data_IF_232956382666
#
_entry.id   IF_232956382666
#
_cell.length_a   1.000
_cell.length_b   1.000
_cell.length_c   1.000
_cell.angle_alpha   90.00
_cell.angle_beta   90.00
_cell.angle_gamma   90.00
#
_symmetry.space_group_name_H-M   'P 1'
#
loop_
_entity.id
_entity.type
_entity.pdbx_description
1 polymer ?
#
# COMPACT_ATOMS: atom_id res chain seq x y z
N UNK A 1 31.88 14.72 -30.29
CA UNK A 1 30.76 15.48 -28.94
C UNK A 1 29.88 15.83 -29.60
N UNK A 2 28.84 15.01 -30.21
CA UNK A 2 27.73 15.26 -30.55
C UNK A 2 26.33 15.95 -28.97
N UNK A 3 26.36 16.82 -29.04
CA UNK A 3 25.20 17.49 -28.39
C UNK A 3 23.88 17.31 -28.79
N UNK A 4 23.51 15.94 -28.21
CA UNK A 4 21.92 15.81 -28.36
C UNK A 4 20.86 16.86 -27.72
N UNK A 5 20.54 17.78 -29.01
CA UNK A 5 19.49 18.94 -28.84
C UNK A 5 18.14 18.30 -28.57
N UNK A 6 18.19 17.75 -27.49
CA UNK A 6 16.75 17.94 -26.48
C UNK A 6 16.46 18.55 -25.82
N UNK A 7 15.13 18.76 -26.22
CA UNK A 7 14.13 19.71 -25.50
C UNK A 7 14.69 19.58 -23.93
N UNK A 8 14.71 20.61 -23.35
CA UNK A 8 15.03 20.78 -21.51
C UNK A 8 13.43 20.33 -21.10
N UNK A 9 13.41 19.93 -19.89
CA UNK A 9 12.16 20.11 -18.91
C UNK A 9 12.88 20.15 -17.50
N UNK A 10 12.44 20.54 -16.61
CA UNK A 10 12.30 21.11 -15.15
C UNK A 10 11.25 20.54 -14.56
N UNK A 11 11.38 20.13 -12.89
CA UNK A 11 10.65 20.11 -11.96
C UNK A 11 10.64 21.14 -11.22
N UNK A 12 9.73 22.37 -11.12
CA UNK A 12 10.03 22.98 -10.26
C UNK A 12 8.47 23.42 -9.37
N UNK A 13 8.71 24.20 -8.29
CA UNK A 13 7.78 24.65 -7.55
C UNK A 13 8.06 24.47 -5.83
N UNK A 14 6.55 24.93 -5.27
CA UNK A 14 7.24 25.26 -3.49
C UNK A 14 7.20 23.80 -3.45
N UNK A 15 8.54 23.61 -2.39
CA UNK A 15 8.75 21.77 -1.92
C UNK A 15 9.22 20.85 -3.25
N UNK A 16 9.44 20.92 -4.26
CA UNK A 16 10.01 20.72 -5.22
C UNK A 16 11.43 19.85 -5.22
N UNK A 17 11.89 18.41 -5.68
CA UNK A 17 12.99 18.02 -5.55
C UNK A 17 13.60 18.16 -7.06
N UNK A 18 14.45 17.10 -7.21
CA UNK A 18 14.94 16.63 -8.43
C UNK A 18 14.15 15.90 -9.08
N UNK A 19 13.67 14.96 -8.51
CA UNK A 19 12.37 14.04 -9.26
C UNK A 19 11.12 14.28 -8.29
N UNK A 20 10.77 15.20 -8.22
CA UNK A 20 9.84 16.06 -7.63
C UNK A 20 9.08 16.71 -8.07
N UNK A 21 8.14 17.72 -8.72
CA UNK A 21 7.50 18.97 -8.76
C UNK A 21 7.07 19.67 -10.27
N UNK A 22 6.30 20.67 -10.38
CA UNK A 22 5.44 20.62 -11.69
C UNK A 22 6.28 20.75 -12.56
N UNK A 23 6.09 20.21 -13.86
CA UNK A 23 6.52 20.03 -14.81
C UNK A 23 6.55 21.31 -15.69
N UNK A 24 7.59 21.48 -16.08
CA UNK A 24 7.66 22.50 -17.14
C UNK A 24 8.57 22.31 -18.05
N UNK A 25 8.49 22.64 -19.44
CA UNK A 25 9.52 22.31 -20.77
C UNK A 25 10.51 23.40 -21.17
N UNK A 26 11.52 23.60 -21.88
CA UNK A 26 11.94 24.96 -22.34
C UNK A 26 11.65 24.61 -24.22
N UNK A 27 10.78 25.79 -24.20
CA UNK A 27 10.74 25.73 -26.05
C UNK A 27 10.93 27.30 -26.35
N UNK A 28 11.23 27.27 -27.91
CA UNK A 28 11.70 28.98 -28.23
C UNK A 28 11.92 30.26 -27.03
N UNK A 29 13.08 29.12 -26.28
CA UNK A 29 13.79 30.30 -25.65
C UNK A 29 13.17 30.92 -24.28
N UNK A 30 12.08 30.30 -24.15
CA UNK A 30 11.25 30.43 -23.05
C UNK A 30 10.65 29.04 -22.25
N UNK A 31 10.57 28.78 -20.95
CA UNK A 31 9.84 27.72 -20.26
C UNK A 31 8.24 28.03 -19.74
N UNK A 32 7.75 26.57 -20.52
CA UNK A 32 6.07 26.78 -19.89
C UNK A 32 5.48 25.80 -19.17
N UNK A 33 4.53 25.29 -18.96
CA UNK A 33 3.99 24.52 -17.92
C UNK A 33 2.91 23.60 -19.01
N UNK A 34 2.91 21.98 -18.63
CA UNK A 34 2.27 21.38 -19.49
C UNK A 34 0.50 21.30 -18.76
N UNK A 35 -0.48 20.48 -19.84
CA UNK A 35 -1.83 20.94 -19.14
C UNK A 35 -2.00 19.69 -18.59
N UNK A 36 -2.86 19.20 -17.63
CA UNK A 36 -2.96 17.59 -17.36
C UNK A 36 -4.05 17.10 -17.46
N UNK A 37 -4.74 17.48 -19.19
CA UNK A 37 -5.75 16.76 -19.90
C UNK A 37 -4.71 15.54 -21.17
N UNK A 38 -5.91 14.98 -20.59
CA UNK A 38 -4.75 13.55 -20.93
C UNK A 38 -3.82 12.70 -20.38
N UNK A 39 -3.35 13.48 -19.31
CA UNK A 39 -1.81 13.10 -18.55
C UNK A 39 -1.89 11.88 -17.96
N UNK A 40 -1.40 11.02 -17.91
CA UNK A 40 -1.51 9.76 -17.51
C UNK A 40 0.09 9.05 -16.99
N UNK A 41 -0.03 7.59 -16.66
CA UNK A 41 1.20 7.05 -16.46
C UNK A 41 2.43 6.89 -17.44
N UNK A 42 2.20 6.64 -18.62
CA UNK A 42 3.10 6.84 -19.58
C UNK A 42 4.11 8.11 -19.82
N UNK A 43 2.89 9.21 -19.83
CA UNK A 43 3.42 10.35 -19.21
C UNK A 43 4.67 10.84 -18.37
N UNK A 44 4.09 10.35 -17.14
CA UNK A 44 4.87 10.96 -16.43
C UNK A 44 6.33 9.57 -16.10
N UNK A 45 5.93 8.15 -16.55
CA UNK A 45 7.31 8.19 -16.93
C UNK A 45 8.22 8.48 -17.93
N UNK A 46 7.67 8.82 -18.91
CA UNK A 46 8.41 9.02 -20.00
C UNK A 46 9.10 10.32 -19.19
N UNK A 47 8.49 11.48 -18.14
CA UNK A 47 9.37 12.48 -17.93
C UNK A 47 10.36 11.73 -16.96
N UNK A 48 10.24 10.73 -15.75
CA UNK A 48 11.26 10.74 -14.89
C UNK A 48 12.05 9.73 -15.88
N UNK A 49 11.68 9.39 -16.43
CA UNK A 49 13.15 8.77 -17.47
C UNK A 49 13.75 9.57 -18.30
N UNK A 50 13.63 10.47 -18.81
CA UNK A 50 13.73 11.89 -19.36
C UNK A 50 15.05 12.79 -18.22
N UNK A 51 13.80 12.85 -16.90
CA UNK A 51 15.17 13.24 -16.05
C UNK A 51 16.60 12.20 -14.95
N UNK A 52 16.35 10.95 -15.78
CA UNK A 52 17.09 10.04 -15.10
C UNK A 52 16.80 9.68 -13.46
N UNK A 53 15.42 9.67 -13.15
CA UNK A 53 14.87 9.52 -11.81
C UNK A 53 14.44 7.96 -11.42
N UNK A 54 14.47 7.46 -10.70
CA UNK A 54 13.73 5.80 -10.72
C UNK A 54 12.66 6.06 -11.52
N UNK A 55 12.03 4.62 -11.57
CA UNK A 55 10.73 4.39 -11.93
C UNK A 55 10.01 3.35 -11.39
N UNK A 56 10.45 3.29 -10.74
CA UNK A 56 9.37 1.74 -9.37
C UNK A 56 8.11 2.53 -8.73
N UNK A 57 8.33 3.56 -8.15
CA UNK A 57 7.37 4.42 -7.55
C UNK A 57 7.16 5.91 -8.31
N UNK A 58 6.43 5.80 -8.92
CA UNK A 58 6.07 6.64 -9.70
C UNK A 58 4.79 6.92 -9.45
N UNK A 59 4.49 7.79 -9.00
CA UNK A 59 2.86 8.94 -8.92
C UNK A 59 2.36 9.72 -9.97
N UNK A 60 1.84 9.13 -10.33
CA UNK A 60 1.22 10.06 -11.59
C UNK A 60 0.72 11.19 -11.05
N UNK A 61 0.37 11.67 -10.10
CA UNK A 61 -0.61 12.67 -9.18
C UNK A 61 -0.36 13.04 -8.56
N UNK A 62 0.61 14.55 -8.28
CA UNK A 62 1.39 14.89 -7.14
C UNK A 62 0.55 16.00 -6.09
N UNK A 63 0.57 16.49 -5.17
CA UNK A 63 0.10 17.46 -5.28
C UNK A 63 0.25 18.81 -6.03
N UNK A 64 -0.53 19.81 -6.71
CA UNK A 64 0.17 21.00 -6.93
C UNK A 64 1.19 21.56 -6.63
N UNK A 65 2.35 21.82 -6.53
CA UNK A 65 3.67 22.20 -6.42
C UNK A 65 3.52 23.98 -6.93
N UNK A 66 2.51 24.10 -6.47
CA UNK A 66 2.14 25.70 -7.37
C UNK A 66 1.53 25.50 -8.59
N UNK A 67 0.59 26.78 -8.90
CA UNK A 67 0.70 27.01 -10.48
C UNK A 67 1.46 27.57 -10.97
N UNK A 68 1.24 27.62 -12.35
CA UNK A 68 2.57 27.78 -12.93
C UNK A 68 2.14 29.32 -13.65
N UNK A 69 2.96 30.16 -14.46
CA UNK A 69 2.51 31.51 -14.94
C UNK A 69 2.94 31.59 -16.03
N UNK A 70 2.21 32.56 -17.17
CA UNK A 70 2.89 32.16 -18.35
C UNK A 70 2.42 31.28 -19.77
N UNK A 71 3.23 30.82 -20.41
CA UNK A 71 2.84 30.20 -21.40
C UNK A 71 2.90 28.62 -21.41
N UNK A 72 1.46 27.81 -21.60
CA UNK A 72 1.84 26.20 -21.21
C UNK A 72 2.20 25.78 -22.73
N UNK A 73 2.92 24.99 -23.09
CA UNK A 73 3.44 24.46 -24.19
C UNK A 73 2.71 23.21 -24.55
N UNK A 74 2.45 22.58 -23.50
CA UNK A 74 2.03 21.48 -24.15
C UNK A 74 0.37 21.14 -23.55
N UNK A 75 -0.35 20.04 -24.22
CA UNK A 75 -1.76 19.76 -23.79
C UNK A 75 -2.20 18.34 -25.15
N UNK A 76 -2.56 18.21 -24.41
CA UNK A 76 -3.53 16.21 -24.80
C UNK A 76 -2.24 15.48 -24.92
N UNK A 77 -0.96 15.57 -24.10
CA UNK A 77 0.28 14.61 -24.09
C UNK A 77 -0.37 13.30 -23.81
N UNK A 78 -0.09 12.51 -24.86
CA UNK A 78 -0.12 10.91 -25.11
C UNK A 78 1.00 10.64 -25.44
N UNK A 79 1.90 9.83 -24.23
CA UNK A 79 3.11 9.23 -24.39
C UNK A 79 2.72 7.37 -24.28
N UNK A 80 3.52 6.58 -25.26
CA UNK A 80 3.20 5.35 -25.38
C UNK A 80 3.99 4.60 -24.05
N UNK A 81 4.89 5.42 -23.44
CA UNK A 81 5.84 5.22 -22.51
C UNK A 81 7.03 4.59 -22.37
N UNK A 82 7.53 4.59 -23.99
CA UNK A 82 9.01 4.27 -24.36
C UNK A 82 9.91 5.47 -25.20
N UNK A 83 9.13 6.83 -25.29
CA UNK A 83 9.75 7.65 -25.62
C UNK A 83 10.66 8.64 -24.66
N UNK A 84 11.91 8.87 -25.78
CA UNK A 84 12.86 9.16 -24.88
C UNK A 84 12.82 11.04 -24.20
N UNK A 85 11.73 11.44 -25.00
CA UNK A 85 11.35 12.79 -24.25
C UNK A 85 10.49 12.85 -24.39
N UNK A 86 9.33 14.12 -23.48
CA UNK A 86 8.01 14.18 -23.46
C UNK A 86 7.51 15.06 -24.67
N UNK A 87 8.63 15.67 -25.22
CA UNK A 87 8.19 16.20 -26.45
C UNK A 87 8.12 15.79 -28.15
N UNK A 88 8.46 14.17 -27.75
CA UNK A 88 8.68 12.98 -28.49
C UNK A 88 6.89 12.20 -28.71
N UNK A 89 6.21 12.53 -27.58
CA UNK A 89 5.01 11.91 -27.37
C UNK A 89 3.79 13.15 -28.29
N UNK A 90 2.86 11.98 -28.81
CA UNK A 90 2.46 12.58 -29.04
C UNK A 90 1.01 13.62 -28.37
N UNK A 91 1.13 14.62 -28.74
CA UNK A 91 0.14 16.08 -28.19
C UNK A 91 -0.25 17.15 -29.55
N UNK A 92 -0.62 18.09 -29.47
CA UNK A 92 -1.68 18.77 -29.87
C UNK A 92 -0.88 19.87 -30.43
N UNK A 93 0.38 20.19 -30.13
CA UNK A 93 1.43 20.78 -30.81
C UNK A 93 1.69 22.20 -29.83
N UNK A 94 2.76 22.31 -29.77
CA UNK A 94 3.56 23.69 -29.01
C UNK A 94 2.91 25.05 -28.67
N UNK A 95 2.06 25.28 -27.74
CA UNK A 95 1.39 26.64 -27.57
C UNK A 95 0.11 26.37 -27.61
N UNK A 96 -0.52 25.29 -28.73
CA UNK A 96 -2.12 24.90 -28.55
C UNK A 96 -2.69 24.43 -27.73
N UNK A 97 -3.10 24.99 -26.52
CA UNK A 97 -4.19 24.16 -25.59
C UNK A 97 -5.41 25.36 -25.26
N UNK A 98 -5.90 25.09 -24.53
CA UNK A 98 -7.38 25.49 -24.20
C UNK A 98 -7.85 25.44 -22.80
N UNK A 99 -6.32 24.92 -21.93
CA UNK A 99 -6.42 24.77 -20.23
C UNK A 99 -5.83 26.41 -19.92
N UNK A 100 -5.97 26.44 -18.44
CA UNK A 100 -5.40 27.18 -17.54
C UNK A 100 -4.71 26.65 -16.66
N UNK A 101 -3.96 27.52 -15.85
CA UNK A 101 -2.75 27.21 -15.16
C UNK A 101 -3.36 26.64 -13.89
N UNK A 102 -4.34 26.72 -13.10
CA UNK A 102 -5.47 25.42 -12.27
C UNK A 102 -4.71 24.32 -12.65
N UNK A 103 -4.03 23.35 -13.94
CA UNK A 103 -4.12 22.60 -14.69
C UNK A 103 -2.67 21.90 -15.41
N UNK A 104 -2.20 22.80 -14.46
CA UNK A 104 -0.47 22.47 -15.16
C UNK A 104 -0.68 21.18 -14.08
N UNK A 105 0.21 19.92 -14.86
CA UNK A 105 0.58 19.16 -14.58
C UNK A 105 1.98 18.88 -13.12
N UNK A 106 1.87 17.93 -12.18
CA UNK A 106 2.95 18.09 -11.22
C UNK A 106 3.57 16.54 -10.98
N UNK A 107 4.47 15.82 -11.22
CA UNK A 107 4.90 14.37 -11.11
C UNK A 107 5.72 14.34 -9.81
N UNK A 108 6.04 12.92 -9.46
CA UNK A 108 7.14 12.93 -8.64
C UNK A 108 7.62 11.32 -8.98
N UNK A 109 8.88 11.00 -9.25
CA UNK A 109 9.39 9.74 -9.72
C UNK A 109 9.75 8.57 -8.80
N UNK A 110 10.44 9.22 -7.74
CA UNK A 110 10.91 8.56 -6.44
C UNK A 110 10.86 8.71 -5.23
N UNK A 111 9.80 8.12 -4.64
CA UNK A 111 9.44 8.35 -3.60
C UNK A 111 8.74 7.19 -2.70
N UNK A 112 9.27 6.44 -2.28
CA UNK A 112 8.61 5.71 -1.10
C UNK A 112 7.38 6.57 -0.17
N UNK A 113 6.21 6.93 -0.43
CA UNK A 113 5.41 8.09 -0.02
C UNK A 113 6.11 8.68 1.56
N UNK A 114 6.88 9.19 1.17
CA UNK A 114 7.50 10.32 3.11
C UNK A 114 7.16 11.48 2.63
N UNK A 115 6.01 11.72 2.33
CA UNK A 115 5.10 13.09 2.55
C UNK A 115 3.74 13.02 2.49
N UNK A 116 3.17 12.38 3.66
CA UNK A 116 2.07 11.82 4.21
C UNK A 116 0.49 11.50 3.70
N UNK A 117 0.97 11.09 2.35
CA UNK A 117 -0.12 10.22 1.49
C UNK A 117 0.16 8.88 1.53
N UNK A 118 -0.29 8.33 2.67
CA UNK A 118 -0.60 6.82 2.53
C UNK A 118 -1.83 7.11 1.68
N UNK A 119 -1.77 6.31 0.73
CA UNK A 119 -3.23 5.87 -0.33
C UNK A 119 -3.94 4.93 0.01
N UNK A 120 -3.96 4.67 1.35
CA UNK A 120 -4.61 3.69 2.15
C UNK A 120 -6.10 3.85 1.59
N UNK A 121 -7.01 2.46 1.37
CA UNK A 121 -8.18 2.27 1.10
C UNK A 121 -8.58 1.36 2.01
N UNK A 122 -9.60 2.00 2.01
CA UNK A 122 -11.12 1.06 2.74
C UNK A 122 -12.83 1.44 2.47
N UNK A 123 -12.60 -0.29 3.05
CA UNK A 123 -14.19 -0.12 2.70
C UNK A 123 -15.20 0.01 4.00
N UNK A 124 -16.66 0.57 3.28
CA UNK A 124 -17.21 1.30 4.22
C UNK A 124 -18.73 1.89 3.85
N UNK A 125 -19.34 2.04 5.10
CA UNK A 125 -21.01 2.36 4.26
C UNK A 125 -22.11 1.02 5.09
N UNK A 126 -23.45 0.99 4.46
CA UNK A 126 -24.21 0.29 5.41
C UNK A 126 -24.05 -1.26 4.82
N UNK A 127 -23.90 -1.82 5.82
CA UNK A 127 -23.69 -3.39 5.46
C UNK A 127 -22.26 -4.01 4.97
N UNK A 128 -21.76 -2.92 5.27
CA UNK A 128 -19.40 -3.48 4.76
C UNK A 128 -19.20 -4.05 5.76
N UNK A 129 -18.53 -5.29 5.02
CA UNK A 129 -17.55 -6.05 5.92
C UNK A 129 -16.12 -5.55 5.64
N UNK A 130 -14.73 -6.50 5.76
CA UNK A 130 -13.99 -6.06 5.44
C UNK A 130 -13.36 -6.08 3.87
N UNK A 131 -14.16 -6.86 3.14
CA UNK A 131 -14.46 -7.47 1.58
C UNK A 131 -15.43 -7.00 0.89
N UNK A 132 -16.06 -6.28 1.74
CA UNK A 132 -17.40 -5.52 0.97
C UNK A 132 -17.43 -4.09 1.41
N UNK A 133 -18.18 -3.45 0.20
CA UNK A 133 -18.25 -1.63 0.51
C UNK A 133 -17.81 -0.94 -0.41
N UNK A 134 -18.59 0.14 -0.14
CA UNK A 134 -18.14 1.11 -0.96
C UNK A 134 -16.42 2.02 -0.30
N UNK A 135 -15.81 2.13 -1.72
CA UNK A 135 -14.37 2.32 -1.81
C UNK A 135 -14.23 4.02 -1.37
N UNK A 136 -13.83 3.97 -0.31
CA UNK A 136 -13.12 5.07 -0.41
C UNK A 136 -11.16 5.22 0.33
N UNK A 137 -10.74 6.25 -0.68
CA UNK A 137 -9.09 6.63 -0.52
C UNK A 137 -8.78 8.10 0.30
N UNK A 138 -7.87 7.77 1.42
CA UNK A 138 -7.41 8.61 2.18
C UNK A 138 -6.23 9.27 1.17
N UNK A 139 -6.24 10.18 1.53
CA UNK A 139 -5.12 11.32 0.90
C UNK A 139 -5.09 12.79 1.86
N UNK A 140 -3.94 13.00 2.28
CA UNK A 140 -3.48 14.06 3.18
C UNK A 140 -4.16 13.76 4.37
N UNK A 141 -4.64 12.67 5.03
CA UNK A 141 -5.26 12.20 6.23
C UNK A 141 -6.59 12.52 5.94
N UNK A 142 -7.21 12.83 4.91
CA UNK A 142 -8.34 12.66 4.69
C UNK A 142 -9.32 11.68 3.84
N UNK A 143 -10.31 11.26 4.09
CA UNK A 143 -10.88 10.14 3.55
C UNK A 143 -11.76 10.95 2.48
N UNK A 144 -11.59 10.48 1.08
CA UNK A 144 -12.81 10.30 0.33
C UNK A 144 -13.04 9.37 -0.95
N UNK A 145 -13.94 9.72 -1.50
CA UNK A 145 -15.06 8.39 -2.10
C UNK A 145 -14.29 8.50 -3.57
N UNK A 146 -14.51 7.44 -4.23
CA UNK A 146 -14.45 7.07 -5.73
C UNK A 146 -15.75 7.47 -6.31
N UNK A 147 -15.49 7.67 -7.37
CA UNK A 147 -16.99 7.79 -8.77
C UNK A 147 -17.25 6.56 -9.63
N UNK A 148 -18.42 6.74 -9.77
CA UNK A 148 -18.79 5.37 -10.61
C UNK A 148 -18.95 5.42 -12.33
N UNK A 149 -17.97 6.60 -12.57
CA UNK A 149 -17.86 6.69 -14.35
C UNK A 149 -16.69 5.90 -14.59
N UNK A 150 -16.92 5.09 -15.51
CA UNK A 150 -16.07 3.70 -15.84
C UNK A 150 -15.61 2.59 -15.14
N UNK A 151 -16.22 2.89 -13.69
CA UNK A 151 -16.03 2.03 -12.75
C UNK A 151 -16.78 0.42 -13.10
N UNK A 152 -15.48 -0.66 -13.08
CA UNK A 152 -15.67 -1.91 -13.78
C UNK A 152 -15.10 -2.71 -12.99
N UNK A 153 -15.17 -4.04 -13.25
CA UNK A 153 -14.66 -5.30 -12.53
C UNK A 153 -13.39 -5.23 -12.73
N UNK A 154 -12.37 -4.52 -13.35
CA UNK A 154 -10.77 -4.74 -13.55
C UNK A 154 -10.51 -3.78 -12.32
N UNK A 155 -10.90 -2.29 -12.19
CA UNK A 155 -11.03 -1.57 -11.03
C UNK A 155 -11.04 -2.46 -9.70
N UNK A 156 -12.20 -3.23 -9.58
CA UNK A 156 -12.55 -3.91 -7.89
C UNK A 156 -11.74 -5.01 -7.86
N UNK A 157 -10.96 -5.47 -9.21
CA UNK A 157 -9.78 -6.33 -9.25
C UNK A 157 -8.52 -5.45 -8.30
N UNK A 158 -8.30 -4.74 -8.44
CA UNK A 158 -6.97 -4.11 -8.08
C UNK A 158 -7.62 -3.42 -6.56
N UNK A 159 -8.70 -3.03 -6.04
CA UNK A 159 -9.49 -2.40 -4.91
C UNK A 159 -9.22 -3.79 -3.97
N UNK A 160 -9.69 -5.30 -4.49
CA UNK A 160 -9.91 -6.42 -3.71
C UNK A 160 -8.63 -6.77 -3.37
N UNK A 161 -7.87 -6.63 -4.44
CA UNK A 161 -5.95 -7.01 -4.44
C UNK A 161 -5.46 -6.40 -3.79
N UNK A 162 -5.40 -5.03 -3.26
CA UNK A 162 -4.99 -3.98 -2.56
C UNK A 162 -5.32 -4.31 -1.03
N UNK A 163 -6.89 -4.73 -1.14
CA UNK A 163 -7.12 -5.18 0.88
C UNK A 163 -6.39 -6.75 0.75
N UNK A 164 -6.12 -7.20 -0.18
CA UNK A 164 -5.97 -8.67 0.33
C UNK A 164 -7.01 -9.69 0.57
N UNK A 165 -8.63 -9.02 -0.05
CA UNK A 165 -9.50 -9.85 -0.08
C UNK A 165 -10.05 -10.72 -1.52
N UNK A 166 -8.65 -11.13 -1.66
CA UNK A 166 -8.98 -12.07 -3.10
C UNK A 166 -9.32 -12.00 -4.59
N UNK A 167 -9.79 -12.06 -5.08
CA UNK A 167 -10.54 -11.63 -6.39
C UNK A 167 -12.02 -10.90 -6.23
N UNK A 168 -11.99 -10.34 -7.00
CA UNK A 168 -13.66 -8.82 -7.43
C UNK A 168 -14.32 -10.16 -7.96
N UNK A 169 -15.70 -9.78 -7.32
CA UNK A 169 -17.06 -10.64 -7.61
C UNK A 169 -17.67 -9.84 -8.23
N UNK A 170 -17.80 -8.69 -7.21
CA UNK A 170 -18.75 -7.36 -8.30
C UNK A 170 -18.14 -6.18 -8.27
N UNK A 171 -18.70 -5.23 -9.19
CA UNK A 171 -18.30 -3.67 -8.97
C UNK A 171 -19.67 -3.09 -8.85
N UNK A 172 -19.65 -2.33 -7.79
CA UNK A 172 -21.09 -2.08 -7.97
C UNK A 172 -20.88 -0.10 -7.87
N UNK A 173 -21.71 0.41 -8.97
CA UNK A 173 -22.07 1.98 -9.34
C UNK A 173 -22.63 2.12 -8.50
N UNK A 174 -23.20 4.01 -8.27
CA UNK A 174 -24.21 4.38 -8.21
C UNK A 174 -25.31 3.83 -6.19
N UNK A 175 -23.84 4.28 -5.48
CA UNK A 175 -23.76 4.50 -3.71
C UNK A 175 -24.78 3.29 -3.45
N UNK A 176 -24.26 1.89 -3.71
CA UNK A 176 -24.97 0.83 -3.87
C UNK A 176 -24.82 0.51 -2.31
N UNK A 177 -23.83 0.92 -1.53
CA UNK A 177 -23.45 0.92 -0.19
C UNK A 177 -23.49 2.16 0.66
N UNK A 178 -24.89 2.67 0.39
CA UNK A 178 -24.88 3.92 0.42
C UNK A 178 -23.99 5.34 0.11
N UNK A 179 -24.49 6.43 0.12
CA UNK A 179 -23.93 7.97 0.02
C UNK A 179 -22.48 7.50 1.03
N UNK A 180 -21.42 7.94 0.73
CA UNK A 180 -20.05 8.99 1.11
C UNK A 180 -21.02 10.18 1.53
N UNK A 181 -19.49 11.04 1.94
CA UNK A 181 -19.40 12.46 2.39
C UNK A 181 -18.29 12.64 2.40
N UNK A 182 -17.71 14.21 2.18
CA UNK A 182 -17.13 14.81 1.58
C UNK A 182 -16.22 14.96 0.32
N UNK A 183 -14.77 15.18 0.04
CA UNK A 183 -14.22 14.93 -1.20
C UNK A 183 -14.49 13.88 -2.08
N UNK A 184 -14.70 14.19 -3.20
CA UNK A 184 -14.30 12.58 -4.16
C UNK A 184 -12.94 12.97 -4.72
N UNK A 185 -12.09 11.64 -4.60
CA UNK A 185 -10.69 11.68 -4.75
C UNK A 185 -10.82 11.34 -6.17
N UNK A 186 -11.10 9.92 -6.70
CA UNK A 186 -11.27 9.62 -7.75
C UNK A 186 -12.43 9.46 -8.54
N UNK A 187 -11.88 10.28 -9.97
CA UNK A 187 -13.03 9.83 -11.34
C UNK A 187 -12.74 9.34 -12.38
N UNK A 188 -13.31 8.76 -12.95
CA UNK A 188 -13.23 7.92 -14.32
C UNK A 188 -11.76 6.53 -14.20
N UNK A 189 -12.34 6.34 -13.43
CA UNK A 189 -11.31 5.21 -12.84
C UNK A 189 -11.20 4.08 -13.77
N UNK A 190 -9.66 3.84 -14.64
CA UNK A 190 -9.68 2.47 -15.82
C UNK A 190 -8.36 1.97 -15.45
N UNK A 191 -8.27 0.90 -14.49
CA UNK A 191 -7.47 -0.18 -14.54
C UNK A 191 -7.55 -0.99 -15.39
N UNK A 192 -6.03 -1.95 -15.90
CA UNK A 192 -6.43 -2.77 -16.83
C UNK A 192 -6.29 -4.45 -15.49
N UNK A 193 -6.52 -3.90 -14.63
CA UNK A 193 -6.35 -5.00 -13.61
C UNK A 193 -5.14 -5.54 -12.62
N UNK A 194 -3.99 -5.22 -13.67
CA UNK A 194 -2.66 -5.82 -13.02
C UNK A 194 -1.85 -4.65 -11.84
N UNK A 195 -2.46 -3.38 -11.47
CA UNK A 195 -2.15 -2.64 -11.35
C UNK A 195 -1.69 -2.81 -8.98
N UNK A 196 -0.61 -2.45 -8.57
CA UNK A 196 -0.95 -2.68 -6.93
C UNK A 196 -1.91 -1.69 -5.88
N UNK A 197 -2.40 -0.88 -6.62
CA UNK A 197 -2.94 0.49 -6.00
C UNK A 197 -3.54 0.88 -6.96
N UNK A 198 -4.90 1.33 -6.45
CA UNK A 198 -5.86 1.70 -7.08
C UNK A 198 -5.70 3.21 -7.27
N UNK A 199 -5.04 3.95 -7.06
CA UNK A 199 -4.02 5.29 -7.40
C UNK A 199 -3.65 5.03 -8.54
N UNK A 200 -2.98 3.88 -8.83
CA UNK A 200 -1.81 3.61 -9.78
C UNK A 200 -2.71 3.50 -11.68
N UNK A 201 -4.28 3.60 -11.62
CA UNK A 201 -5.24 3.29 -12.99
C UNK A 201 -4.96 4.80 -13.22
N UNK A 202 -5.63 4.40 -14.49
CA UNK A 202 -5.84 6.17 -15.23
C UNK A 202 -7.14 6.34 -14.34
N UNK A 203 -6.80 7.72 -13.86
CA UNK A 203 -7.96 8.36 -13.63
C UNK A 203 -8.15 9.36 -14.39
N UNK A 204 -9.45 10.17 -13.77
CA UNK A 204 -9.24 11.90 -14.35
C UNK A 204 -9.08 12.89 -13.57
N UNK A 205 -8.19 12.48 -12.63
CA UNK A 205 -7.62 13.44 -11.73
C UNK A 205 -7.87 13.53 -10.19
N UNK A 206 -7.47 13.98 -9.32
CA UNK A 206 -8.14 14.69 -7.54
C UNK A 206 -9.03 15.75 -8.13
N UNK A 207 -10.43 15.50 -7.49
CA UNK A 207 -11.55 16.76 -7.72
C UNK A 207 -11.65 17.75 -8.50
N UNK A 208 -11.37 16.83 -9.92
CA UNK A 208 -12.08 17.46 -11.06
C UNK A 208 -13.94 16.83 -11.02
N UNK A 209 -14.78 18.39 -11.18
CA UNK A 209 -16.06 18.28 -11.14
C UNK A 209 -17.21 16.76 -10.94
N UNK A 210 -17.53 17.24 -10.59
CA UNK A 210 -18.62 17.43 -9.63
C UNK A 210 -19.52 15.79 -9.87
N UNK A 211 -18.91 14.75 -9.35
CA UNK A 211 -19.92 13.22 -9.20
C UNK A 211 -19.93 13.61 -7.57
N UNK A 212 -21.28 12.90 -7.66
CA UNK A 212 -22.08 13.53 -6.35
C UNK A 212 -22.17 12.16 -5.18
N UNK A 213 -22.43 11.89 -4.75
CA UNK A 213 -22.21 10.31 -3.78
C UNK A 213 -23.08 9.90 -4.28
N UNK A 214 -24.32 10.46 -5.08
CA UNK A 214 -24.76 8.96 -5.23
C UNK A 214 -24.81 8.75 -6.55
N UNK A 215 -23.25 8.51 -6.92
CA UNK A 215 -22.46 7.54 -7.77
C UNK A 215 -21.30 7.42 -7.00
N UNK A 216 -20.68 7.31 -5.81
CA UNK A 216 -19.88 6.40 -5.07
C UNK A 216 -20.00 5.01 -5.13
N UNK A 217 -18.77 4.51 -5.61
CA UNK A 217 -18.60 3.09 -5.87
C UNK A 217 -18.29 1.96 -4.84
N UNK A 218 -18.65 1.08 -5.10
CA UNK A 218 -18.57 -0.14 -4.09
C UNK A 218 -17.95 -0.90 -4.71
N UNK A 219 -17.24 -2.86 -4.05
CA UNK A 219 -17.10 -3.69 -4.51
C UNK A 219 -17.34 -4.82 -3.76
N UNK A 220 -17.84 -6.02 -3.99
CA UNK A 220 -17.63 -7.20 -3.12
C UNK A 220 -16.18 -7.71 -3.74
N UNK A 221 -15.97 -8.43 -2.80
CA UNK A 221 -14.57 -8.78 -3.01
C UNK A 221 -14.66 -10.80 -2.61
N UNK A 222 -14.28 -11.36 -2.95
CA UNK A 222 -14.52 -12.96 -2.31
C UNK A 222 -14.48 -13.25 -0.77
N UNK A 223 -13.47 -12.54 0.21
CA UNK A 223 -13.89 -12.58 1.23
C UNK A 223 -13.07 -13.73 1.89
N UNK A 224 -11.82 -13.79 1.00
CA UNK A 224 -11.49 -15.40 1.36
C UNK A 224 -10.07 -15.56 1.83
N UNK A 225 -10.41 -15.46 3.59
CA UNK A 225 -9.54 -15.64 4.84
C UNK A 225 -9.41 -16.53 4.57
N UNK A 226 -7.92 -16.41 5.32
CA UNK A 226 -7.49 -18.25 5.99
C UNK A 226 -6.52 -17.60 7.40
N UNK A 227 -7.09 -19.08 7.29
CA UNK A 227 -6.32 -19.18 9.21
C UNK A 227 -5.43 -20.78 9.25
N UNK A 228 -4.38 -20.48 9.81
CA UNK A 228 -3.98 -22.18 10.57
C UNK A 228 -4.31 -22.22 12.14
N UNK A 229 -4.76 -23.44 11.86
CA UNK A 229 -5.58 -24.46 12.61
C UNK A 229 -4.90 -25.56 13.49
N UNK A 230 -5.36 -26.42 14.45
CA UNK A 230 -4.64 -27.56 14.83
C UNK A 230 -4.12 -27.43 15.87
N UNK A 231 -3.55 -28.75 16.55
CA UNK A 231 -3.05 -29.41 17.54
C UNK A 231 -1.88 -28.78 17.06
N UNK A 232 -0.82 -27.77 17.80
CA UNK A 232 0.49 -27.38 18.12
C UNK A 232 0.64 -26.28 17.15
N UNK A 233 -0.85 -26.16 15.98
CA UNK A 233 -0.95 -24.89 15.34
C UNK A 233 0.30 -23.26 16.09
N UNK A 234 0.75 -22.52 15.15
CA UNK A 234 0.84 -21.16 15.65
C UNK A 234 0.26 -20.52 14.38
N UNK A 235 1.16 -19.19 14.66
CA UNK A 235 0.75 -17.97 13.93
C UNK A 235 1.34 -18.27 12.59
N UNK A 236 2.81 -19.22 12.35
CA UNK A 236 3.58 -19.28 11.17
C UNK A 236 3.15 -21.01 10.96
N UNK A 237 2.32 -21.78 11.61
CA UNK A 237 1.96 -23.24 11.04
C UNK A 237 0.76 -23.98 11.41
N UNK A 238 0.13 -24.60 10.88
CA UNK A 238 -1.27 -25.50 10.73
C UNK A 238 -1.65 -25.91 9.88
N UNK A 239 -3.05 -26.29 10.22
CA UNK A 239 -3.64 -26.80 9.19
C UNK A 239 -4.59 -25.69 8.34
N UNK A 240 -4.51 -25.28 7.28
CA UNK A 240 -5.05 -24.29 6.03
C UNK A 240 -6.22 -24.45 6.53
N UNK A 241 -7.08 -23.39 6.49
CA UNK A 241 -8.60 -23.36 6.70
C UNK A 241 -8.85 -21.91 6.18
N UNK A 242 -9.87 -22.33 5.01
CA UNK A 242 -10.23 -21.10 4.03
C UNK A 242 -11.99 -20.99 4.75
N UNK A 243 -12.10 -19.20 4.68
CA UNK A 243 -13.69 -18.93 5.10
C UNK A 243 -14.15 -18.64 3.73
N UNK A 244 -15.12 -19.02 3.64
CA UNK A 244 -15.99 -18.87 2.50
C UNK A 244 -17.66 -18.89 2.59
N UNK A 245 -18.45 -18.45 1.71
CA UNK A 245 -19.78 -18.28 2.04
C UNK A 245 -20.33 -18.79 3.51
N UNK A 246 -19.48 -17.52 4.39
CA UNK A 246 -19.54 -17.80 6.13
C UNK A 246 -19.74 -18.79 6.75
N UNK A 247 -18.96 -20.05 6.37
CA UNK A 247 -18.36 -20.77 6.77
C UNK A 247 -16.69 -21.54 6.82
N UNK A 248 -15.99 -21.62 7.99
CA UNK A 248 -14.71 -22.17 7.48
C UNK A 248 -14.75 -23.70 6.93
N UNK A 249 -14.41 -23.46 6.05
CA UNK A 249 -13.83 -25.01 5.49
C UNK A 249 -12.10 -25.41 5.09
N UNK A 250 -12.53 -26.65 4.71
CA UNK A 250 -10.89 -27.52 4.45
C UNK A 250 -10.64 -26.88 3.04
N UNK A 251 -9.15 -26.97 2.74
CA UNK A 251 -8.35 -27.34 1.99
C UNK A 251 -7.79 -28.78 1.25
N UNK A 252 -8.21 -29.22 0.42
CA UNK A 252 -8.57 -30.22 -0.35
C UNK A 252 -7.19 -30.64 -1.11
N UNK A 253 -6.37 -31.02 -1.51
CA UNK A 253 -5.24 -30.84 -2.89
C UNK A 253 -4.52 -32.56 -2.41
N UNK A 254 -4.85 -33.00 -3.71
CA UNK A 254 -3.65 -34.13 -4.17
C UNK A 254 -1.92 -34.16 -4.08
N UNK A 255 -2.29 -32.92 -4.38
CA UNK A 255 -0.87 -32.59 -4.69
C UNK A 255 -0.42 -30.98 -3.65
N UNK A 256 -0.98 -31.15 -2.83
CA UNK A 256 -0.19 -29.39 -1.43
C UNK A 256 1.41 -29.89 -1.58
N UNK A 257 1.69 -28.57 -2.33
CA UNK A 257 2.86 -28.23 -2.90
C UNK A 257 4.17 -27.33 -1.93
N UNK A 258 5.13 -27.25 -1.87
CA UNK A 258 5.95 -26.28 -1.79
C UNK A 258 5.55 -24.52 -2.02
N UNK A 259 5.70 -24.75 -3.51
CA UNK A 259 4.25 -23.12 -4.29
C UNK A 259 3.22 -22.85 -3.58
N UNK A 260 2.19 -23.85 -2.83
CA UNK A 260 1.12 -23.55 -2.35
C UNK A 260 1.82 -22.76 -0.82
N UNK A 261 2.41 -23.66 0.06
CA UNK A 261 2.66 -23.42 0.78
C UNK A 261 4.27 -21.98 1.24
N UNK A 262 4.57 -21.58 0.14
CA UNK A 262 5.47 -20.27 0.27
C UNK A 262 3.61 -19.07 -0.11
N UNK A 263 3.07 -19.43 -0.83
CA UNK A 263 1.79 -18.14 -1.29
C UNK A 263 0.95 -18.55 0.37
N UNK A 264 0.40 -19.25 0.77
CA UNK A 264 0.19 -19.34 2.13
C UNK A 264 1.09 -18.49 3.28
N UNK A 265 2.39 -18.54 3.60
CA UNK A 265 3.03 -17.99 4.41
C UNK A 265 3.17 -16.45 3.70
N UNK A 266 3.52 -16.47 2.85
CA UNK A 266 3.12 -15.08 2.70
C UNK A 266 1.74 -14.64 2.86
N UNK A 267 0.50 -14.51 2.61
CA UNK A 267 -0.73 -14.80 2.81
C UNK A 267 -0.42 -14.32 4.27
N UNK A 268 -0.27 -15.08 5.15
CA UNK A 268 -0.16 -15.10 6.83
C UNK A 268 0.66 -13.95 7.28
N UNK A 269 1.69 -13.46 6.28
CA UNK A 269 2.59 -12.38 6.96
C UNK A 269 3.78 -12.97 7.56
N UNK A 270 4.19 -14.37 7.59
CA UNK A 270 5.63 -14.96 7.60
C UNK A 270 6.58 -15.52 6.78
N UNK A 271 7.64 -15.03 6.78
CA UNK A 271 8.81 -15.65 5.51
C UNK A 271 8.39 -16.27 4.36
N UNK A 272 8.95 -17.54 4.70
CA UNK A 272 9.53 -18.78 3.56
C UNK A 272 8.90 -20.05 4.49
N UNK A 273 8.08 -20.69 2.86
CA UNK A 273 7.33 -22.35 3.29
C UNK A 273 9.07 -22.88 3.97
N UNK A 274 9.17 -23.85 5.10
CA UNK A 274 10.18 -24.49 5.02
C UNK A 274 9.46 -25.62 5.26
N UNK A 275 8.72 -26.32 5.40
CA UNK A 275 7.61 -27.90 5.15
C UNK A 275 6.32 -27.55 5.22
N UNK A 276 5.88 -28.35 3.72
CA UNK A 276 4.50 -28.81 4.10
C UNK A 276 4.37 -30.20 4.70
N UNK A 277 3.23 -29.69 5.56
CA UNK A 277 3.00 -30.52 6.45
C UNK A 277 2.20 -31.88 6.07
N UNK A 278 2.73 -33.14 6.94
CA UNK A 278 2.43 -34.24 6.06
C UNK A 278 0.67 -34.05 6.49
N UNK A 279 -0.16 -34.98 5.72
CA UNK A 279 -1.49 -35.08 5.92
C UNK A 279 -1.95 -35.43 7.68
N UNK A 280 -2.85 -34.46 7.88
CA UNK A 280 -3.25 -35.23 9.51
C UNK A 280 -2.37 -34.64 10.67
N UNK A 281 -1.12 -34.04 10.20
CA UNK A 281 -0.34 -33.47 11.17
C UNK A 281 -0.82 -32.44 12.05
N UNK A 282 -1.85 -32.22 11.82
CA UNK A 282 -2.73 -30.97 12.58
C UNK A 282 -3.90 -31.25 13.06
N UNK A 283 -4.03 -32.33 12.81
CA UNK A 283 -5.85 -32.79 12.85
C UNK A 283 -6.21 -32.97 11.51
N UNK A 284 -7.47 -33.30 11.69
CA UNK A 284 -8.37 -33.34 10.58
C UNK A 284 -9.36 -32.24 11.20
N UNK A 285 -9.82 -31.78 9.94
CA UNK A 285 -11.03 -30.41 9.68
C UNK A 285 -12.46 -31.27 9.64
N UNK A 286 -13.31 -30.54 10.11
CA UNK A 286 -14.73 -30.88 9.98
C UNK A 286 -15.37 -30.11 8.91
N UNK A 287 -15.10 -29.07 8.33
CA UNK A 287 -15.66 -28.04 7.53
C UNK A 287 -15.80 -28.92 6.26
N UNK A 288 -17.16 -28.42 5.61
CA UNK A 288 -16.95 -28.44 3.72
C UNK A 288 -15.79 -28.19 3.52
N UNK A 289 -15.28 -28.62 1.94
CA UNK A 289 -13.77 -28.46 1.22
C UNK A 289 -14.24 -27.10 0.19
N UNK A 290 -13.93 -25.93 0.84
CA UNK A 290 -13.68 -25.15 0.01
C UNK A 290 -13.02 -24.88 -1.10
N UNK A 291 -11.79 -25.36 -0.79
CA UNK A 291 -11.15 -25.10 -2.13
C UNK A 291 -10.33 -26.55 -2.69
N UNK A 292 -10.62 -27.00 -4.21
CA UNK A 292 -9.68 -28.32 -4.12
C UNK A 292 -8.42 -28.31 -5.05
N UNK A 293 -7.76 -29.11 -5.33
CA UNK A 293 -6.26 -28.90 -6.46
C UNK A 293 -6.11 -27.43 -6.74
N UNK A 294 -5.84 -26.97 -5.87
CA UNK A 294 -5.07 -26.04 -5.60
C UNK A 294 -3.57 -25.77 -6.73
N UNK A 295 -3.10 -25.12 -7.44
CA UNK A 295 -1.76 -25.38 -7.94
C UNK A 295 -1.27 -23.70 -8.27
N UNK A 296 -0.51 -23.55 -7.05
CA UNK A 296 0.18 -22.51 -6.65
C UNK A 296 1.61 -22.16 -7.76
N UNK A 297 2.01 -21.60 -8.41
CA UNK A 297 3.46 -21.16 -9.49
C UNK A 297 4.29 -20.45 -8.06
N UNK A 298 3.93 -19.98 -7.19
CA UNK A 298 4.66 -19.63 -5.93
C UNK A 298 4.67 -17.96 -5.75
N UNK A 299 4.31 -17.12 -6.69
CA UNK A 299 4.02 -15.87 -7.48
C UNK A 299 3.25 -15.11 -6.69
N UNK A 300 1.98 -15.74 -6.35
CA UNK A 300 0.90 -15.19 -6.16
C UNK A 300 1.01 -14.38 -4.68
N UNK A 301 -0.25 -13.87 -4.61
CA UNK A 301 -0.67 -13.07 -3.27
C UNK A 301 -0.94 -13.60 -2.31
N UNK A 302 -2.55 -14.32 -3.05
CA UNK A 302 -2.86 -15.27 -2.41
C UNK A 302 -3.19 -16.76 -2.39
N UNK A 303 -3.83 -17.26 -1.81
CA UNK A 303 -4.17 -18.69 -2.35
C UNK A 303 -5.20 -18.66 -3.40
N UNK A 304 -6.11 -17.91 -3.39
CA UNK A 304 -7.41 -18.04 -4.31
C UNK A 304 -6.72 -17.29 -5.68
N UNK A 305 -5.68 -16.77 -6.01
CA UNK A 305 -5.08 -16.09 -7.00
C UNK A 305 -4.61 -17.40 -7.99
N UNK A 306 -4.33 -18.75 -6.96
CA UNK A 306 -3.88 -19.78 -7.58
C UNK A 306 -4.95 -20.60 -8.17
N UNK A 307 -4.73 -21.07 -9.66
CA UNK A 307 -5.54 -21.71 -10.22
C UNK A 307 -6.02 -23.12 -9.22
N UNK A 308 -7.36 -22.96 -9.20
CA UNK A 308 -8.05 -23.83 -8.51
C UNK A 308 -9.96 -24.38 -8.64
N UNK A 309 -10.29 -25.61 -8.05
CA UNK A 309 -11.58 -25.79 -8.93
C UNK A 309 -12.28 -25.88 -7.10
N UNK A 310 -13.90 -24.80 -7.24
CA UNK A 310 -14.08 -24.38 -6.65
C UNK A 310 -15.19 -25.82 -5.89
N UNK A 311 -15.84 -26.37 -5.25
CA UNK A 311 -16.59 -26.89 -3.78
C UNK A 311 -17.71 -28.05 -4.63
N UNK A 312 -18.28 -27.59 -5.76
CA UNK A 312 -19.38 -28.37 -6.21
C UNK A 312 -18.65 -29.62 -7.03
N UNK A 313 -17.96 -30.31 -7.29
CA UNK A 313 -17.34 -30.96 -7.89
C UNK A 313 -15.89 -31.73 -6.93
N UNK A 314 -15.94 -32.29 -5.52
CA UNK A 314 -14.70 -33.14 -5.11
C UNK A 314 -14.85 -33.91 -4.71
N UNK A 315 -13.61 -34.93 -5.17
CA UNK A 315 -13.28 -36.83 -5.17
C UNK A 315 -12.74 -36.89 -4.05
N UNK A 316 -12.96 -35.91 -2.83
CA UNK A 316 -12.36 -36.01 -1.68
C UNK A 316 -12.86 -36.44 -0.78
N UNK A 317 -13.32 -38.30 -0.69
CA UNK A 317 -13.51 -39.46 0.17
C UNK A 317 -12.99 -39.74 0.93
N UNK A 318 -11.66 -39.42 1.98
CA UNK A 318 -11.23 -39.68 3.23
C UNK A 318 -9.24 -38.62 3.18
N UNK A 319 -10.12 -37.54 3.98
CA UNK A 319 -9.12 -36.85 5.27
C UNK A 319 -7.84 -36.76 4.26
N UNK A 320 -7.34 -35.83 3.76
CA UNK A 320 -5.71 -35.33 3.87
C UNK A 320 -5.81 -33.88 3.78
N UNK A 321 -6.01 -33.49 4.81
CA UNK A 321 -6.28 -31.99 5.29
C UNK A 321 -4.56 -31.55 5.36
N UNK A 322 -3.91 -30.56 4.87
CA UNK A 322 -2.46 -30.42 4.52
C UNK A 322 -2.42 -28.85 5.47
N UNK A 323 -1.97 -28.81 5.77
CA UNK A 323 -0.49 -27.60 6.66
C UNK A 323 0.54 -27.34 6.38
N UNK A 324 0.60 -26.14 6.64
CA UNK A 324 1.80 -25.22 6.06
C UNK A 324 2.86 -25.19 7.77
N UNK A 325 3.92 -24.90 7.32
CA UNK A 325 5.10 -24.71 8.66
C UNK A 325 5.86 -23.79 7.49
N UNK A 326 5.88 -22.41 7.84
CA UNK A 326 6.80 -20.95 7.58
C UNK A 326 7.85 -20.67 8.24
N UNK A 327 8.91 -20.23 8.13
CA UNK A 327 10.00 -19.44 8.96
C UNK A 327 9.23 -18.24 9.73
N UNK A 328 10.36 -17.75 10.25
CA UNK A 328 10.05 -16.35 10.98
C UNK A 328 8.94 -16.39 11.81
N UNK A 329 8.88 -15.45 12.19
CA UNK A 329 7.48 -14.57 12.99
C UNK A 329 6.66 -13.94 12.35
N UNK A 330 5.30 -13.99 13.19
CA UNK A 330 4.50 -13.07 11.92
C UNK A 330 4.76 -11.24 11.99
N UNK A 331 5.18 -10.95 10.96
CA UNK A 331 5.29 -9.35 10.81
C UNK A 331 4.46 -8.65 10.84
N UNK A 332 3.50 -8.23 11.57
CA UNK A 332 3.20 -7.34 11.24
C UNK A 332 3.80 -6.24 11.19
N UNK A 333 3.84 -5.22 9.82
CA UNK A 333 3.85 -4.11 9.47
C UNK A 333 2.92 -3.01 10.19
N UNK A 334 3.01 -2.68 11.41
CA UNK A 334 2.53 -1.69 11.98
C UNK A 334 3.86 -0.45 11.32
N UNK A 335 3.60 0.40 10.27
CA UNK A 335 4.54 1.58 10.00
C UNK A 335 4.27 2.47 11.59
N UNK A 336 5.38 2.26 12.08
CA UNK A 336 5.92 3.33 13.38
C UNK A 336 6.92 4.20 12.70
N UNK A 337 6.09 5.33 12.44
CA UNK A 337 7.04 6.09 12.04
C UNK A 337 7.49 7.28 13.19
N UNK A 338 8.68 6.83 13.32
CA UNK A 338 9.50 7.63 14.36
C UNK A 338 10.52 8.82 13.73
N UNK A 339 9.78 10.05 13.81
CA UNK A 339 10.44 11.33 14.19
C UNK A 339 11.87 11.35 15.17
N UNK A 340 13.12 11.32 14.65
CA UNK A 340 13.52 12.13 15.34
C UNK A 340 14.64 13.75 15.37
N UNK A 341 13.95 14.38 16.18
CA UNK A 341 14.92 15.76 15.99
C UNK A 341 16.28 15.84 17.23
N UNK A 342 17.23 15.32 16.84
CA UNK A 342 18.23 15.58 17.57
C UNK A 342 18.33 17.10 18.31
N UNK A 343 18.06 17.21 20.04
CA UNK A 343 18.27 18.17 20.12
C UNK A 343 19.64 17.89 21.67
N UNK A 344 20.41 18.43 20.92
CA UNK A 344 22.11 18.13 21.89
C UNK A 344 22.29 19.13 22.94
N UNK A 345 22.03 19.28 24.45
CA UNK A 345 22.51 20.12 25.03
C UNK A 345 23.90 19.13 25.97
N UNK A 346 24.87 20.37 26.20
CA UNK A 346 26.00 19.45 26.96
C UNK A 346 26.04 20.68 27.65
N UNK A 347 25.74 19.12 28.88
CA UNK A 347 26.47 19.63 30.62
C UNK A 347 26.91 18.38 31.29
N UNK A 348 28.21 18.72 31.71
CA UNK A 348 28.57 17.80 32.20
C UNK A 348 28.17 16.78 32.96
N UNK A 349 28.79 15.62 32.82
CA UNK A 349 28.43 14.35 33.77
C UNK A 349 27.11 14.10 33.83
N UNK A 350 27.19 13.12 33.35
CA UNK A 350 25.26 12.04 33.33
C UNK A 350 24.78 12.60 31.86
N UNK A 351 24.44 11.70 31.23
CA UNK A 351 23.98 11.57 29.83
C UNK A 351 22.21 11.03 30.03
N UNK A 352 21.32 12.12 30.18
CA UNK A 352 20.19 11.90 30.08
C UNK A 352 19.17 12.03 28.97
N UNK A 353 19.40 10.85 28.46
CA UNK A 353 18.74 10.78 27.43
C UNK A 353 17.01 11.37 27.68
N UNK A 354 16.61 12.08 27.47
CA UNK A 354 15.32 12.68 27.52
C UNK A 354 14.60 12.44 26.29
N UNK A 355 14.09 11.20 25.37
CA UNK A 355 13.45 10.75 24.50
C UNK A 355 12.12 11.14 24.46
N UNK A 356 11.81 12.23 23.88
CA UNK A 356 10.77 12.65 23.31
C UNK A 356 9.82 11.91 22.31
N UNK A 357 9.43 10.60 22.89
CA UNK A 357 8.74 9.77 21.59
C UNK A 357 7.26 10.23 21.53
N UNK A 358 7.05 10.69 20.47
CA UNK A 358 5.82 11.23 20.02
C UNK A 358 5.27 9.66 19.34
N UNK A 359 4.19 9.31 20.00
CA UNK A 359 3.53 7.79 19.62
C UNK A 359 2.19 8.75 19.31
N UNK A 360 1.64 8.47 18.10
CA UNK A 360 0.47 8.83 17.57
C UNK A 360 -0.82 7.53 17.87
N UNK A 361 -1.44 7.68 18.58
CA UNK A 361 -2.22 6.20 18.74
C UNK A 361 -3.77 6.82 18.75
N UNK A 362 -4.16 7.04 17.48
CA UNK A 362 -5.87 7.71 17.37
C UNK A 362 -5.60 9.18 17.47
N UNK A 363 -6.97 9.36 17.67
CA UNK A 363 -7.13 10.84 17.07
C UNK A 363 -7.11 11.88 18.56
N UNK A 364 -6.65 11.89 19.32
CA UNK A 364 -5.97 12.54 20.72
C UNK A 364 -4.28 12.00 20.76
N UNK A 365 -3.62 13.44 20.96
CA UNK A 365 -2.19 13.85 21.41
C UNK A 365 -1.88 13.11 22.63
N UNK A 366 -0.66 12.30 22.59
CA UNK A 366 -0.36 11.51 23.92
C UNK A 366 0.97 12.41 24.79
N UNK A 367 0.62 12.91 25.80
CA UNK A 367 1.59 13.09 26.36
C UNK A 367 2.88 12.68 27.37
N UNK A 368 3.97 12.77 26.85
CA UNK A 368 5.08 12.15 27.36
C UNK A 368 5.32 10.95 27.85
N UNK A 369 5.91 10.11 27.44
CA UNK A 369 6.46 8.99 28.31
C UNK A 369 7.81 9.15 28.86
N UNK A 370 8.23 7.99 29.85
CA UNK A 370 9.40 8.29 30.83
C UNK A 370 10.18 6.70 30.70
N UNK A 371 10.68 6.81 30.41
CA UNK A 371 11.65 5.33 30.73
C UNK A 371 13.06 5.67 31.65
N UNK A 372 13.20 4.54 32.55
CA UNK A 372 14.26 3.84 33.28
C UNK A 372 14.89 2.81 32.66
N UNK A 373 16.91 2.76 32.94
CA UNK A 373 17.14 1.71 32.32
C UNK A 373 17.38 0.92 33.71
N UNK A 374 17.34 -0.81 32.97
CA UNK A 374 17.15 -1.62 34.04
C UNK A 374 17.76 -2.74 32.83
N UNK A 375 19.54 -2.88 33.03
CA UNK A 375 20.62 -4.17 33.00
C UNK A 375 19.70 -5.34 33.28
N UNK A 376 18.71 -6.49 32.07
CA UNK A 376 18.73 -7.36 32.66
C UNK A 376 20.10 -8.25 31.55
N UNK A 377 20.04 -9.49 31.66
CA UNK A 377 20.87 -10.24 30.71
C UNK A 377 20.39 -10.16 29.41
N UNK A 378 20.75 -10.22 28.22
CA UNK A 378 20.10 -10.39 27.15
C UNK A 378 20.70 -11.21 26.02
N UNK A 379 20.46 -12.13 25.43
CA UNK A 379 21.04 -12.80 24.23
C UNK A 379 21.74 -12.11 23.56
N UNK A 380 22.51 -12.67 22.38
CA UNK A 380 23.28 -11.65 21.58
C UNK A 380 22.31 -10.63 20.46
N UNK A 381 21.16 -10.24 20.32
CA UNK A 381 20.59 -9.91 19.23
C UNK A 381 20.25 -8.27 19.84
N UNK A 382 20.03 -8.04 21.66
CA UNK A 382 19.81 -7.11 22.32
C UNK A 382 21.06 -6.82 23.43
N UNK A 383 21.25 -5.49 22.69
CA UNK A 383 22.29 -4.65 23.92
C UNK A 383 21.79 -4.16 24.94
N UNK A 384 20.28 -3.83 25.00
CA UNK A 384 19.85 -2.61 26.59
C UNK A 384 18.22 -2.86 26.19
N UNK A 385 17.95 -3.24 27.22
CA UNK A 385 16.25 -3.02 28.02
C UNK A 385 15.63 -1.91 28.46
N UNK A 386 15.17 -1.18 28.29
CA UNK A 386 14.54 0.08 28.80
C UNK A 386 13.11 -0.97 29.30
N UNK A 387 13.25 -0.15 30.88
CA UNK A 387 11.64 -0.28 31.28
C UNK A 387 11.03 0.89 30.86
N UNK A 388 9.54 1.16 30.15
CA UNK A 388 9.29 2.40 30.25
C UNK A 388 7.27 2.43 30.62
N UNK A 389 7.05 3.23 31.21
CA UNK A 389 5.68 3.47 31.78
C UNK A 389 5.10 4.77 31.55
N UNK A 390 3.74 4.61 30.94
CA UNK A 390 3.03 5.70 30.71
C UNK A 390 2.61 6.07 31.63
N UNK A 391 2.14 7.36 32.12
CA UNK A 391 1.28 8.41 32.77
C UNK A 391 -0.13 8.50 32.25
N UNK A 392 -1.13 7.45 32.51
CA UNK A 392 -2.54 8.06 32.20
C UNK A 392 -2.75 8.08 34.04
N UNK A 393 -3.92 9.06 34.03
CA UNK A 393 -4.65 9.47 35.43
C UNK A 393 -4.75 8.44 36.20
N UNK A 394 -5.03 7.04 35.61
CA UNK A 394 -5.71 5.66 36.12
C UNK A 394 -4.56 4.47 35.70
N UNK A 395 -3.70 4.22 34.98
CA UNK A 395 -3.25 3.00 35.25
C UNK A 395 -1.48 3.47 34.52
N UNK A 396 -0.47 2.15 35.15
CA UNK A 396 0.40 2.24 34.54
C UNK A 396 0.84 1.01 33.70
N UNK A 397 1.26 1.05 32.47
CA UNK A 397 1.44 -0.22 31.69
C UNK A 397 2.86 0.14 31.52
N UNK A 398 3.60 -1.32 31.94
CA UNK A 398 5.19 -1.43 31.60
C UNK A 398 5.47 -2.19 30.38
N UNK A 399 6.35 -1.34 29.76
CA UNK A 399 6.83 -1.80 28.50
C UNK A 399 8.15 -1.20 28.06
N UNK A 400 8.22 -2.69 27.53
CA UNK A 400 10.21 -3.14 27.04
C UNK A 400 10.39 -2.41 25.61
N UNK A 401 11.43 -1.31 25.42
CA UNK A 401 12.06 -0.92 24.56
C UNK A 401 13.34 -1.09 24.35
N UNK A 402 13.82 -2.13 23.58
CA UNK A 402 15.16 -2.59 22.92
C UNK A 402 15.79 -1.99 22.15
N UNK A 403 17.02 -1.48 22.61
CA UNK A 403 17.87 -0.61 21.80
C UNK A 403 19.21 -1.45 21.81
N UNK A 404 19.81 -1.27 20.12
CA UNK A 404 21.29 -1.66 19.38
C UNK A 404 21.67 -0.60 19.42
N UNK A 405 23.09 -0.56 19.77
CA UNK A 405 23.74 0.24 19.18
C UNK A 405 24.70 0.15 18.05
N UNK A 406 24.78 0.66 16.86
CA UNK A 406 25.60 0.01 15.81
C UNK A 406 27.03 0.97 16.26
N UNK A 407 27.94 0.40 16.95
CA UNK A 407 29.66 1.20 16.95
C UNK A 407 30.29 2.09 16.09
N UNK A 408 29.71 1.28 14.97
CA UNK A 408 30.49 1.98 13.48
C UNK A 408 29.30 3.52 12.74
N UNK A 409 28.46 3.66 12.84
CA UNK A 409 28.09 5.01 12.04
C UNK A 409 27.64 6.26 13.30
N UNK A 410 27.48 6.01 14.95
CA UNK A 410 27.23 6.79 15.53
C UNK A 410 25.97 6.95 15.84
N UNK A 411 24.97 6.31 14.95
CA UNK A 411 23.27 5.78 14.67
C UNK A 411 22.88 5.32 15.66
N UNK A 412 21.75 5.59 16.51
CA UNK A 412 20.96 4.61 17.16
C UNK A 412 19.46 3.96 16.48
N UNK A 413 19.42 2.76 16.20
CA UNK A 413 18.39 2.02 15.93
C UNK A 413 17.78 1.63 16.66
N UNK A 414 15.83 1.70 16.23
CA UNK A 414 14.81 0.76 17.08
C UNK A 414 14.65 0.03 16.54
N UNK A 415 14.49 -1.03 17.42
CA UNK A 415 14.18 -2.08 16.53
C UNK A 415 12.70 -2.91 16.98
N UNK A 416 12.40 -2.66 18.04
CA UNK A 416 11.00 -2.77 18.60
C UNK A 416 10.21 -2.59 20.04
N UNK A 417 9.15 -2.47 19.87
CA UNK A 417 8.52 -2.05 21.18
C UNK A 417 7.77 -3.09 21.57
N UNK A 418 7.38 -3.59 23.05
CA UNK A 418 6.67 -4.73 22.84
C UNK A 418 5.74 -4.35 24.45
N UNK A 419 4.74 -4.30 23.91
CA UNK A 419 3.48 -4.20 25.40
C UNK A 419 3.61 -5.80 25.81
N UNK A 420 3.61 -6.15 26.63
CA UNK A 420 3.09 -6.69 28.09
C UNK A 420 1.71 -6.70 28.02
N UNK A 421 0.47 -7.43 27.61
CA UNK A 421 -0.91 -7.75 27.59
C UNK A 421 -1.00 -8.33 29.45
#
# INVERSE_FOLDING_TARGET
MLFLIGVQIRLVGSGSTRCSGRVEVYHNGVWGTVCDDDWDFNDTQVVCRQLGCDTRDIVPFTPRFGEGTGQIWLDDVSCLGNESSLTDCQHKGFGNHDCSHTEDVSVACSGKMTFGYSSDIRLAGSGSTQCSGRVQVSQNGTWGTVCDDDWDLNDAQVVCRQLGCGSALSAHPSAHFGQGSGPVWLTDVRCSGHEQYLVQCEHGGLGRRHCGHDKDVGVVCEDVQIKLVGPGSTQCSGRVEVYYNGTWGRVCNLYWGFSDAQVVCRQMGCETAQAVSAAGQFGEGTGPVWLDDVRCSGKESSLTECPHHKSETHDCEYGKDFGVVCSGKKTFCSDIVCFSKPFYQFNNSVIQLTLFISLFIGPSPVLSILCSHKLLPTDDSCQSLYTCSQKSPHQLFPCFLCLRLSSQTGRVWFYSVFWKS
#
